data_IF_741516566760
#
_entry.id   IF_741516566760
#
_cell.length_a   1.000
_cell.length_b   1.000
_cell.length_c   1.000
_cell.angle_alpha   90.00
_cell.angle_beta   90.00
_cell.angle_gamma   90.00
#
_symmetry.space_group_name_H-M   'P 1'
#
loop_
_entity.id
_entity.type
_entity.pdbx_description
1 polymer ?
#
# COMPACT_ATOMS: atom_id res chain seq x y z
N UNK A 1 -32.10 -9.75 -27.32
CA UNK A 1 -31.29 -8.87 -26.56
C UNK A 1 -31.80 -9.36 -24.94
N UNK A 2 -31.94 -10.40 -24.39
CA UNK A 2 -31.88 -11.03 -22.65
C UNK A 2 -30.74 -11.54 -22.32
N UNK A 3 -30.29 -11.95 -22.68
CA UNK A 3 -28.72 -12.46 -22.27
C UNK A 3 -27.25 -11.65 -22.15
N UNK A 4 -27.49 -10.54 -22.41
CA UNK A 4 -26.31 -9.73 -22.12
C UNK A 4 -27.08 -9.09 -20.66
N UNK A 5 -27.95 -8.73 -20.10
CA UNK A 5 -28.67 -8.29 -18.77
C UNK A 5 -28.07 -9.29 -17.54
N UNK A 6 -28.04 -10.89 -17.55
CA UNK A 6 -28.24 -11.77 -16.99
C UNK A 6 -26.61 -11.77 -16.39
N UNK A 7 -26.00 -11.79 -17.64
CA UNK A 7 -24.16 -12.27 -17.23
C UNK A 7 -23.31 -10.79 -16.48
N UNK A 8 -24.20 -9.98 -16.71
CA UNK A 8 -23.94 -8.56 -15.61
C UNK A 8 -23.96 -8.40 -14.14
N UNK A 9 -25.14 -9.14 -13.94
CA UNK A 9 -25.83 -9.27 -12.66
C UNK A 9 -24.76 -10.82 -12.12
N UNK A 10 -24.50 -11.51 -12.80
CA UNK A 10 -23.52 -12.67 -12.11
C UNK A 10 -22.25 -11.73 -11.84
N UNK A 11 -21.60 -11.38 -12.48
CA UNK A 11 -20.54 -10.51 -12.42
C UNK A 11 -20.45 -9.85 -11.45
N UNK A 12 -21.59 -8.84 -11.23
CA UNK A 12 -22.09 -7.95 -9.97
C UNK A 12 -22.00 -8.76 -8.61
N UNK A 13 -22.45 -10.26 -8.41
CA UNK A 13 -22.53 -11.31 -8.17
C UNK A 13 -21.15 -11.81 -7.56
N UNK A 14 -20.56 -12.23 -8.33
CA UNK A 14 -19.09 -13.09 -8.26
C UNK A 14 -17.95 -11.13 -7.78
N UNK A 15 -18.59 -10.09 -8.31
CA UNK A 15 -17.67 -9.45 -7.58
C UNK A 15 -17.97 -8.97 -5.90
N UNK A 16 -18.64 -9.14 -5.36
CA UNK A 16 -18.75 -9.34 -4.12
C UNK A 16 -17.72 -10.41 -3.31
N UNK A 17 -16.47 -10.49 -3.45
CA UNK A 17 -15.60 -10.75 -2.81
C UNK A 17 -16.09 -9.84 -1.30
N UNK A 18 -16.52 -10.47 -0.77
CA UNK A 18 -16.70 -10.00 0.78
C UNK A 18 -15.29 -9.53 1.33
N UNK A 19 -14.99 -8.29 0.88
CA UNK A 19 -13.84 -8.04 2.02
C UNK A 19 -14.66 -7.42 3.29
N UNK A 20 -14.13 -8.37 3.71
CA UNK A 20 -15.19 -8.26 5.05
C UNK A 20 -13.85 -7.00 5.85
N UNK A 21 -14.93 -6.53 6.51
CA UNK A 21 -13.95 -5.07 6.98
C UNK A 21 -13.59 -5.43 8.14
N UNK A 22 -12.34 -5.22 8.42
CA UNK A 22 -11.75 -5.72 9.90
C UNK A 22 -11.90 -4.89 10.79
N UNK A 23 -13.05 -4.93 11.99
CA UNK A 23 -13.16 -3.85 12.78
C UNK A 23 -12.01 -3.99 13.57
N UNK A 24 -10.92 -2.43 13.97
CA UNK A 24 -10.12 -2.63 15.21
C UNK A 24 -11.32 -2.63 16.54
N UNK A 25 -11.09 -2.86 17.79
CA UNK A 25 -11.79 -2.04 18.85
C UNK A 25 -10.56 -1.84 19.85
N UNK A 26 -10.53 -0.95 20.70
CA UNK A 26 -9.76 -0.43 21.40
C UNK A 26 -10.05 -0.08 22.50
N UNK A 27 -9.67 -0.86 23.93
CA UNK A 27 -10.09 -0.50 24.91
C UNK A 27 -9.36 -0.74 25.83
N UNK A 28 -9.26 0.75 26.88
CA UNK A 28 -8.31 1.26 27.76
C UNK A 28 -8.46 -0.09 29.48
N UNK A 29 -7.02 -0.67 29.33
CA UNK A 29 -6.58 -1.53 30.23
C UNK A 29 -5.59 -0.22 30.91
N UNK A 30 -6.39 -0.47 32.63
CA UNK A 30 -5.76 0.30 33.88
C UNK A 30 -4.18 -0.27 34.31
N UNK A 31 -4.09 -1.74 34.05
CA UNK A 31 -3.29 -2.57 34.54
C UNK A 31 -2.37 -2.27 33.68
N UNK A 32 -1.10 -1.55 34.02
CA UNK A 32 0.19 -1.19 33.44
C UNK A 32 1.39 -2.50 33.03
N UNK A 33 1.44 -3.78 33.89
CA UNK A 33 1.58 -4.94 33.75
C UNK A 33 1.44 -5.46 32.43
N UNK A 34 2.71 -6.02 31.98
CA UNK A 34 2.58 -6.69 30.56
C UNK A 34 1.67 -8.15 30.66
N UNK A 35 0.99 -8.43 30.15
CA UNK A 35 0.74 -9.96 30.16
C UNK A 35 1.62 -10.78 30.19
N UNK A 36 1.55 -12.39 30.91
CA UNK A 36 2.52 -13.16 30.87
C UNK A 36 3.59 -13.59 29.30
N UNK A 37 4.47 -13.73 28.78
CA UNK A 37 4.62 -14.09 27.78
C UNK A 37 4.28 -15.26 27.97
N UNK A 38 4.30 -15.58 25.97
CA UNK A 38 3.73 -16.88 25.13
C UNK A 38 4.74 -17.54 24.14
N UNK A 39 5.45 -18.56 24.85
CA UNK A 39 5.74 -19.43 23.84
C UNK A 39 5.52 -19.17 22.12
N UNK A 40 4.21 -18.79 22.15
CA UNK A 40 3.59 -18.58 20.51
C UNK A 40 3.44 -17.00 20.81
N UNK A 41 4.01 -16.16 20.28
CA UNK A 41 4.28 -15.16 19.89
C UNK A 41 3.98 -14.26 17.98
N UNK A 42 3.05 -13.61 17.83
CA UNK A 42 2.98 -13.10 16.80
C UNK A 42 4.33 -12.21 15.98
N UNK A 43 4.42 -12.18 15.01
CA UNK A 43 5.18 -11.65 14.28
C UNK A 43 5.41 -9.91 14.85
N UNK A 44 6.44 -9.38 15.14
CA UNK A 44 6.53 -7.86 15.25
C UNK A 44 5.86 -7.03 14.19
N UNK A 45 5.50 -6.00 14.35
CA UNK A 45 4.94 -5.04 13.92
C UNK A 45 5.60 -4.71 12.29
N UNK A 46 5.00 -4.82 10.85
CA UNK A 46 5.70 -4.18 10.03
C UNK A 46 6.17 -3.06 10.25
N UNK A 47 5.22 -2.12 10.45
CA UNK A 47 5.50 -0.64 10.07
C UNK A 47 4.93 0.04 11.79
N UNK A 48 4.79 1.32 12.04
CA UNK A 48 4.26 1.78 12.75
C UNK A 48 4.57 3.89 12.17
N UNK A 49 3.75 4.36 12.62
CA UNK A 49 3.29 5.57 12.31
C UNK A 49 2.51 6.46 13.31
N UNK A 50 2.74 7.62 14.21
CA UNK A 50 1.98 8.52 14.53
C UNK A 50 2.05 9.76 13.78
N UNK A 51 0.91 10.26 14.01
CA UNK A 51 0.83 11.60 13.02
C UNK A 51 -0.26 12.54 14.66
N UNK A 52 -0.13 13.77 14.64
CA UNK A 52 -0.69 14.77 15.54
C UNK A 52 -1.99 15.19 14.96
N UNK A 53 -3.08 14.89 15.03
CA UNK A 53 -4.15 15.50 15.07
C UNK A 53 -5.00 16.50 15.48
N UNK A 54 -5.77 17.39 14.95
CA UNK A 54 -6.86 18.04 15.95
C UNK A 54 -8.22 17.92 15.54
N UNK A 55 -8.69 18.01 17.21
CA UNK A 55 -10.10 17.34 16.79
C UNK A 55 -10.96 18.78 17.39
N UNK A 56 -11.07 19.73 16.30
CA UNK A 56 -11.86 21.28 17.03
C UNK A 56 -10.51 21.87 17.84
N UNK A 57 -10.92 21.87 18.85
CA UNK A 57 -9.56 23.15 20.18
C UNK A 57 -8.45 21.65 20.86
N UNK A 58 -8.95 20.41 20.60
CA UNK A 58 -8.37 19.45 21.54
C UNK A 58 -6.64 18.68 20.51
N UNK A 59 -5.89 18.51 20.43
CA UNK A 59 -4.66 17.37 20.20
C UNK A 59 -5.23 16.41 20.48
N UNK A 60 -5.45 15.26 19.28
CA UNK A 60 -5.27 14.12 19.08
C UNK A 60 -4.19 13.45 18.84
N UNK A 61 -3.73 11.66 19.17
CA UNK A 61 -2.76 11.68 18.42
C UNK A 61 -3.67 10.25 17.16
N UNK A 62 -3.36 10.15 16.50
CA UNK A 62 -3.42 9.25 15.24
C UNK A 62 -2.06 8.09 15.08
N UNK A 63 -2.48 6.91 15.76
CA UNK A 63 -1.60 5.45 15.61
C UNK A 63 -2.17 5.07 14.73
N UNK A 64 -0.91 4.79 13.82
CA UNK A 64 -1.66 3.57 12.66
C UNK A 64 -0.13 2.81 12.15
N UNK A 65 -0.70 1.48 12.33
CA UNK A 65 0.03 0.26 12.29
C UNK A 65 0.03 -0.76 11.25
N UNK A 66 1.24 -1.70 11.19
CA UNK A 66 0.89 -2.27 9.83
C UNK A 66 1.18 -3.78 10.71
N UNK A 67 0.65 -4.57 10.36
CA UNK A 67 0.66 -6.14 10.70
C UNK A 67 0.73 -7.24 9.59
N UNK A 68 2.03 -7.78 9.89
CA UNK A 68 2.46 -8.99 9.00
C UNK A 68 1.41 -9.65 8.12
N UNK A 69 1.34 -9.74 6.92
CA UNK A 69 0.32 -11.09 6.74
C UNK A 69 1.23 -12.50 6.55
N UNK A 70 1.13 -13.15 7.71
CA UNK A 70 1.92 -14.19 8.13
C UNK A 70 1.43 -15.33 8.58
N UNK A 71 2.39 -16.88 8.55
CA UNK A 71 2.13 -17.82 9.29
C UNK A 71 1.94 -17.41 11.03
N UNK A 72 2.18 -15.99 11.31
CA UNK A 72 2.14 -16.21 12.74
C UNK A 72 0.84 -15.62 13.09
N UNK A 73 -0.19 -15.21 12.23
CA UNK A 73 -1.21 -14.32 12.36
C UNK A 73 -2.57 -15.42 13.54
N UNK A 74 -1.79 -16.65 13.29
CA UNK A 74 -2.50 -18.05 13.90
C UNK A 74 -2.39 -17.35 15.40
N UNK A 75 -1.22 -16.86 16.34
CA UNK A 75 -1.19 -17.13 17.30
C UNK A 75 -1.69 -15.26 17.72
N UNK A 76 -2.22 -14.48 16.69
CA UNK A 76 -2.25 -12.93 17.12
C UNK A 76 -3.65 -12.90 17.99
N UNK A 77 -3.26 -12.48 18.93
CA UNK A 77 -5.07 -12.22 19.97
C UNK A 77 -4.85 -10.46 20.13
N UNK A 78 -4.13 -9.27 19.33
CA UNK A 78 -4.39 -8.44 19.57
C UNK A 78 -3.51 -7.52 19.25
N UNK A 79 -3.18 -6.41 19.55
CA UNK A 79 -2.18 -4.73 19.55
C UNK A 79 -2.42 -4.24 20.66
N UNK A 80 -1.34 -4.37 21.75
CA UNK A 80 -1.24 -3.31 22.79
C UNK A 80 -0.10 -1.60 22.13
N UNK A 81 -1.31 -0.42 22.97
CA UNK A 81 -0.60 0.72 22.38
C UNK A 81 -0.08 1.08 23.96
N UNK A 82 0.77 1.29 24.35
CA UNK A 82 1.65 1.87 25.54
C UNK A 82 2.14 3.40 25.62
N UNK A 83 1.73 4.42 26.28
CA UNK A 83 1.91 6.04 26.17
C UNK A 83 2.76 6.20 27.36
N UNK A 84 3.73 6.67 27.80
CA UNK A 84 4.33 6.74 29.16
C UNK A 84 3.15 7.75 30.38
N UNK A 85 2.86 7.46 31.30
CA UNK A 85 2.45 8.18 31.84
C UNK A 85 0.45 8.12 31.70
N UNK A 86 0.00 7.02 30.42
CA UNK A 86 -1.36 6.80 29.96
C UNK A 86 -1.63 5.54 30.29
N UNK A 87 -3.10 5.30 30.25
CA UNK A 87 -3.72 3.94 30.06
C UNK A 87 -3.10 3.49 29.23
N UNK A 88 -2.54 2.10 29.46
CA UNK A 88 -2.52 1.00 28.31
C UNK A 88 -3.80 0.76 27.17
N UNK A 89 -3.90 0.90 25.93
CA UNK A 89 -5.11 0.27 25.27
C UNK A 89 -4.45 -1.23 24.50
N UNK A 90 -5.79 -2.05 24.67
CA UNK A 90 -5.76 -3.36 24.13
C UNK A 90 -6.78 -3.53 23.13
N UNK A 91 -6.19 -3.62 21.56
CA UNK A 91 -6.84 -3.31 20.38
C UNK A 91 -7.21 -4.82 20.02
N UNK A 92 -8.62 -5.30 20.09
CA UNK A 92 -9.19 -6.33 19.36
C UNK A 92 -9.49 -6.41 17.96
N UNK A 93 -9.35 -7.36 16.98
CA UNK A 93 -9.62 -7.78 15.54
C UNK A 93 -10.64 -8.46 15.13
N UNK A 94 -12.17 -8.14 14.79
CA UNK A 94 -12.87 -8.42 14.61
C UNK A 94 -13.38 -8.47 13.04
N UNK A 95 -13.55 -9.33 12.25
CA UNK A 95 -13.15 -10.82 12.69
C UNK A 95 -11.74 -11.33 13.18
N UNK A 96 -11.42 -12.37 13.81
CA UNK A 96 -9.92 -12.45 14.32
C UNK A 96 -9.03 -12.47 12.76
N UNK A 97 -7.84 -11.87 12.30
CA UNK A 97 -7.34 -11.72 11.34
C UNK A 97 -6.83 -13.20 10.76
N UNK A 98 -6.31 -14.11 11.49
CA UNK A 98 -6.01 -15.62 10.92
C UNK A 98 -7.21 -16.23 10.15
N UNK A 99 -8.51 -15.67 10.37
CA UNK A 99 -9.36 -16.24 10.04
C UNK A 99 -10.14 -15.59 8.48
N UNK A 100 -9.76 -14.46 8.60
CA UNK A 100 -10.07 -13.01 7.50
C UNK A 100 -9.06 -13.25 6.23
N UNK A 101 -10.07 -12.95 5.26
CA UNK A 101 -9.20 -13.29 3.82
C UNK A 101 -8.56 -12.40 3.44
N UNK A 102 -6.89 -12.19 3.66
CA UNK A 102 -5.89 -11.28 3.92
C UNK A 102 -5.33 -11.35 3.08
N UNK A 103 -5.47 -10.37 1.51
CA UNK A 103 -4.39 -10.03 0.13
C UNK A 103 -3.56 -9.21 0.68
N UNK A 104 -2.14 -9.91 0.16
CA UNK A 104 -1.30 -8.70 0.07
C UNK A 104 -0.22 -9.29 1.59
N UNK A 105 0.72 -8.36 1.49
CA UNK A 105 1.87 -8.46 2.43
C UNK A 105 1.69 -8.04 3.73
N UNK A 106 0.72 -6.81 3.88
CA UNK A 106 1.01 -6.13 5.35
C UNK A 106 -0.98 -5.77 5.36
N UNK A 107 -1.24 -5.68 6.74
CA UNK A 107 -2.73 -5.08 6.90
C UNK A 107 -2.47 -3.73 7.62
N UNK A 108 -2.92 -2.59 7.56
CA UNK A 108 -3.16 -1.45 8.38
C UNK A 108 -4.29 -1.47 9.23
N UNK A 109 -3.73 -0.69 10.08
CA UNK A 109 -4.65 -0.21 11.51
C UNK A 109 -4.57 1.13 12.32
N UNK A 110 -6.03 1.74 12.84
CA UNK A 110 -5.45 3.20 13.12
C UNK A 110 -6.34 3.00 14.38
N UNK A 111 -6.00 4.02 15.37
CA UNK A 111 -6.74 4.21 16.47
C UNK A 111 -6.39 5.71 17.15
N UNK A 112 -7.51 6.70 17.13
CA UNK A 112 -7.23 7.93 17.55
C UNK A 112 -7.51 8.11 19.25
N UNK A 113 -6.27 8.81 20.16
CA UNK A 113 -6.75 9.05 21.66
C UNK A 113 -6.40 10.13 22.09
N UNK A 114 -6.69 10.61 22.81
CA UNK A 114 -6.66 11.77 23.42
C UNK A 114 -4.75 12.23 23.71
N UNK A 115 -4.20 13.53 23.02
CA UNK A 115 -2.16 13.61 23.27
C UNK A 115 -2.60 14.36 24.30
N UNK A 116 -1.60 13.59 25.36
CA UNK A 116 -0.91 14.34 26.48
C UNK A 116 -0.01 15.82 26.34
N UNK A 117 0.24 16.40 26.49
CA UNK A 117 1.00 18.15 26.45
C UNK A 117 2.16 17.50 26.62
N UNK A 118 3.32 17.89 25.65
CA UNK A 118 4.81 17.56 25.61
C UNK A 118 5.14 16.45 24.91
N UNK A 119 6.19 15.71 25.11
CA UNK A 119 6.17 14.53 24.37
C UNK A 119 5.94 12.92 24.84
N UNK A 120 5.24 12.49 24.07
CA UNK A 120 3.96 11.63 24.17
C UNK A 120 5.50 10.31 23.38
N UNK A 121 6.16 9.55 24.35
CA UNK A 121 6.64 8.14 23.84
C UNK A 121 5.66 7.24 24.09
N UNK A 122 5.21 6.33 22.46
CA UNK A 122 4.62 5.17 22.08
C UNK A 122 5.29 4.39 22.05
N UNK A 123 4.75 3.54 22.18
CA UNK A 123 5.03 1.58 22.22
C UNK A 123 4.00 1.06 22.30
N UNK A 124 4.23 0.09 20.82
CA UNK A 124 2.96 -0.69 19.99
C UNK A 124 3.56 -2.21 19.85
N UNK A 125 2.47 -2.93 20.44
CA UNK A 125 3.37 -4.33 20.12
C UNK A 125 2.27 -5.13 19.82
N UNK A 126 2.46 -6.01 19.37
CA UNK A 126 1.73 -7.34 18.74
C UNK A 126 1.15 -8.04 20.34
N UNK A 127 0.13 -8.81 20.22
CA UNK A 127 -0.28 -10.28 21.80
C UNK A 127 -0.02 -11.13 20.81
N UNK A 128 -0.34 -12.23 22.44
CA UNK A 128 0.74 -12.12 23.31
C UNK A 128 2.41 -12.19 23.05
N UNK A 129 3.10 -11.09 23.92
CA UNK A 129 4.20 -11.19 23.86
C UNK A 129 4.84 -12.05 24.24
N UNK A 130 6.89 -12.17 23.19
CA UNK A 130 7.38 -13.09 23.36
C UNK A 130 8.01 -13.08 24.78
N UNK A 131 8.56 -14.38 25.23
CA UNK A 131 8.87 -14.63 26.54
C UNK A 131 10.54 -13.13 27.02
N UNK A 132 10.06 -13.05 28.25
CA UNK A 132 11.54 -12.13 28.55
C UNK A 132 12.86 -12.75 27.83
N UNK A 133 13.82 -11.91 27.60
CA UNK A 133 14.69 -12.23 26.56
C UNK A 133 14.61 -12.64 25.35
N UNK A 134 14.08 -12.67 25.06
CA UNK A 134 13.52 -12.97 23.10
C UNK A 134 13.60 -11.57 22.14
N UNK A 135 14.28 -10.68 22.88
CA UNK A 135 14.52 -9.50 22.07
C UNK A 135 13.15 -8.71 22.05
N UNK A 136 13.54 -7.48 21.18
CA UNK A 136 12.99 -6.55 21.30
C UNK A 136 11.39 -6.84 20.38
N UNK A 137 10.16 -6.76 20.94
CA UNK A 137 8.72 -7.13 19.65
C UNK A 137 7.71 -6.01 19.56
N UNK A 138 8.65 -5.05 20.07
CA UNK A 138 7.73 -3.71 19.99
C UNK A 138 8.43 -2.45 19.10
N UNK A 139 7.75 -1.64 18.81
CA UNK A 139 8.36 -0.54 17.47
C UNK A 139 7.43 0.89 19.00
N UNK A 140 8.57 1.90 18.59
CA UNK A 140 8.30 3.32 19.47
C UNK A 140 8.15 4.25 17.97
N UNK A 141 7.36 5.26 18.46
CA UNK A 141 7.32 6.56 17.95
C UNK A 141 7.56 7.27 18.83
N UNK A 142 7.70 8.67 18.46
CA UNK A 142 7.57 10.28 19.71
C UNK A 142 6.84 11.32 18.55
N UNK A 143 6.04 11.43 19.15
CA UNK A 143 5.25 12.82 18.93
C UNK A 143 5.61 14.23 20.01
N UNK A 144 5.37 15.06 19.47
CA UNK A 144 5.31 16.75 20.24
C UNK A 144 4.20 17.13 20.04
N UNK A 145 3.95 17.04 21.19
CA UNK A 145 2.38 18.11 21.13
C UNK A 145 2.32 19.48 21.96
N UNK A 146 1.89 20.49 21.28
CA UNK A 146 1.72 21.98 21.78
C UNK A 146 1.48 22.08 22.71
N UNK A 147 1.59 23.31 23.49
CA UNK A 147 0.87 23.62 25.01
C UNK A 147 0.18 24.70 24.10
N UNK A 148 -1.51 24.32 24.43
CA UNK A 148 -2.59 25.13 23.68
C UNK A 148 -2.10 26.53 24.11
N UNK A 149 -2.01 27.59 23.73
CA UNK A 149 -2.07 29.11 24.10
C UNK A 149 -3.36 29.28 24.69
N UNK A 150 -3.21 29.98 25.91
CA UNK A 150 -4.06 30.31 26.87
C UNK A 150 -5.21 31.20 26.12
N UNK A 151 -6.33 31.22 26.47
CA UNK A 151 -7.19 32.63 25.82
C UNK A 151 -6.25 33.87 26.10
N UNK A 152 -6.35 34.62 25.45
CA UNK A 152 -5.77 36.21 25.51
C UNK A 152 -7.09 36.58 26.50
N UNK A 153 -6.75 36.78 27.37
CA UNK A 153 -8.14 38.11 27.60
C UNK A 153 -7.66 39.02 27.69
N UNK A 154 -8.30 39.81 26.56
CA UNK A 154 -8.63 41.11 26.34
C UNK A 154 -9.32 41.91 26.94
N UNK A 155 -9.00 42.34 27.86
CA UNK A 155 -10.72 42.87 28.98
C UNK A 155 -10.72 44.44 28.15
N UNK A 156 -12.30 43.98 27.88
CA UNK A 156 -13.17 45.46 27.68
C UNK A 156 -14.23 45.15 28.34
N UNK A 157 -14.11 46.30 29.01
CA UNK A 157 -15.05 46.79 30.42
C UNK A 157 -16.93 46.98 30.04
N UNK A 158 -17.29 46.66 31.19
CA UNK A 158 -18.73 47.26 31.34
C UNK A 158 -20.09 47.08 30.87
N UNK A 159 -20.90 46.60 32.06
CA UNK A 159 -22.40 46.18 31.49
C UNK A 159 -23.12 47.48 32.01
N UNK A 160 -24.25 48.04 31.41
CA UNK A 160 -25.03 48.38 31.46
C UNK A 160 -26.69 48.41 30.52
N UNK A 161 -27.36 47.47 30.35
CA UNK A 161 -28.88 47.16 30.52
C UNK A 161 -30.15 48.86 29.79
N UNK A 162 -30.23 48.72 28.85
CA UNK A 162 -31.40 49.55 28.88
C UNK A 162 -32.21 49.18 27.81
N UNK A 163 -33.39 48.56 27.31
CA UNK A 163 -34.20 48.50 25.97
C UNK A 163 -35.21 49.81 25.51
N UNK A 164 -35.12 50.31 24.42
CA UNK A 164 -36.15 49.85 23.51
C UNK A 164 -36.71 49.90 22.12
N UNK A 165 -37.20 48.47 21.75
CA UNK A 165 -38.10 49.10 20.46
C UNK A 165 -37.49 49.16 19.38
N UNK A 166 -38.32 48.68 18.32
CA UNK A 166 -38.13 47.65 16.89
C UNK A 166 -37.95 48.60 15.77
N UNK A 167 -37.41 48.15 14.53
CA UNK A 167 -37.90 48.42 12.99
C UNK A 167 -37.31 47.21 12.05
N UNK A 168 -38.29 46.76 11.82
CA UNK A 168 -38.89 46.71 10.17
C UNK A 168 -37.73 46.31 9.56
N UNK A 169 -38.13 44.94 8.59
CA UNK A 169 -37.21 44.37 7.31
C UNK A 169 -36.37 44.29 6.74
N UNK A 170 -35.08 43.44 6.34
CA UNK A 170 -35.12 43.05 5.26
C UNK A 170 -34.69 41.86 4.99
N UNK A 171 -35.09 41.00 3.87
CA UNK A 171 -34.26 40.15 3.13
C UNK A 171 -34.11 38.90 3.23
N UNK A 172 -35.14 38.20 3.15
CA UNK A 172 -34.50 36.79 2.54
C UNK A 172 -33.32 36.10 1.92
N UNK A 173 -32.78 35.55 2.37
CA UNK A 173 -31.51 34.63 1.34
C UNK A 173 -31.63 33.64 1.43
N UNK A 174 -32.35 32.60 0.45
CA UNK A 174 -31.90 31.31 0.40
C UNK A 174 -32.30 30.01 1.34
N UNK A 175 -33.43 29.70 1.00
CA UNK A 175 -33.52 28.25 1.60
C UNK A 175 -32.11 27.34 1.03
N UNK A 176 -30.87 26.90 1.00
CA UNK A 176 -30.33 26.58 0.13
C UNK A 176 -30.95 24.98 0.29
N UNK A 177 -31.52 24.63 -1.34
CA UNK A 177 -32.12 23.41 -1.41
C UNK A 177 -31.42 22.37 -1.77
N UNK A 178 -31.24 21.85 -0.11
CA UNK A 178 -30.50 20.27 0.42
C UNK A 178 -30.35 18.99 -0.97
N UNK A 179 -32.09 19.09 -1.47
CA UNK A 179 -32.59 18.96 -2.40
C UNK A 179 -31.50 18.05 -3.99
N UNK A 180 -31.15 19.59 -4.31
CA UNK A 180 -30.34 19.86 -5.54
C UNK A 180 -28.83 19.23 -4.96
N UNK A 181 -28.50 19.65 -4.00
CA UNK A 181 -27.01 19.44 -3.69
C UNK A 181 -27.15 17.59 -3.59
N UNK A 182 -27.67 17.05 -3.42
CA UNK A 182 -28.00 15.50 -3.01
C UNK A 182 -28.07 15.23 -4.25
N UNK A 183 -28.64 15.56 -4.97
CA UNK A 183 -29.14 14.94 -6.60
C UNK A 183 -27.75 15.51 -7.07
N UNK A 184 -27.19 16.36 -7.31
CA UNK A 184 -25.81 16.66 -8.16
C UNK A 184 -24.67 15.76 -7.55
N UNK A 185 -24.43 15.45 -5.94
CA UNK A 185 -23.37 14.58 -5.50
C UNK A 185 -23.92 13.02 -6.25
N UNK A 186 -25.31 12.65 -6.30
CA UNK A 186 -25.32 11.56 -6.70
C UNK A 186 -25.56 11.45 -7.92
N UNK A 187 -25.66 12.09 -9.00
CA UNK A 187 -25.33 12.14 -10.17
C UNK A 187 -24.07 12.47 -10.61
N UNK A 188 -22.80 12.86 -9.95
CA UNK A 188 -21.47 12.93 -10.07
C UNK A 188 -20.65 11.94 -9.87
N UNK A 189 -21.04 11.01 -8.82
CA UNK A 189 -20.58 9.30 -8.57
C UNK A 189 -21.27 8.72 -9.29
N UNK A 190 -22.65 8.90 -10.25
CA UNK A 190 -23.02 7.89 -10.77
C UNK A 190 -21.85 7.95 -12.70
N UNK A 191 -22.15 9.32 -12.36
CA UNK A 191 -21.04 9.67 -14.05
C UNK A 191 -19.72 8.88 -13.50
N UNK A 192 -19.02 9.68 -12.57
CA UNK A 192 -17.57 9.12 -12.43
C UNK A 192 -17.48 7.42 -12.15
N UNK A 193 -18.50 6.70 -11.83
CA UNK A 193 -18.79 4.96 -11.87
C UNK A 193 -18.61 4.78 -13.30
N UNK A 194 -19.62 5.37 -14.22
CA UNK A 194 -19.23 5.03 -15.71
C UNK A 194 -18.50 5.37 -16.24
N UNK A 195 -17.69 6.64 -16.11
CA UNK A 195 -16.56 6.71 -16.73
C UNK A 195 -15.31 6.03 -16.19
N UNK A 196 -15.38 5.57 -14.77
CA UNK A 196 -14.29 4.49 -14.60
C UNK A 196 -14.74 2.91 -15.10
N UNK A 197 -15.93 2.90 -15.51
CA UNK A 197 -16.34 1.58 -16.01
C UNK A 197 -15.74 1.73 -17.06
N UNK A 198 -16.09 2.39 -18.18
CA UNK A 198 -15.61 2.84 -19.33
C UNK A 198 -14.20 3.01 -19.51
N UNK A 199 -13.55 3.51 -18.88
CA UNK A 199 -11.97 3.31 -18.68
C UNK A 199 -11.53 1.72 -18.26
N UNK A 200 -12.19 1.67 -17.27
CA UNK A 200 -12.16 -0.04 -17.32
C UNK A 200 -12.20 -0.56 -18.63
N UNK A 201 -13.16 -0.82 -18.91
CA UNK A 201 -13.81 -1.44 -20.46
C UNK A 201 -12.90 -0.87 -21.07
N UNK A 202 -12.73 0.22 -21.36
CA UNK A 202 -11.42 0.87 -22.19
C UNK A 202 -10.21 0.14 -22.33
N UNK A 203 -9.69 0.01 -21.00
CA UNK A 203 -8.74 -0.79 -21.07
C UNK A 203 -8.71 -2.39 -20.84
N UNK A 204 -9.57 -3.42 -20.22
CA UNK A 204 -9.74 -4.44 -20.77
C UNK A 204 -9.82 -4.90 -22.32
N UNK A 205 -10.71 -4.26 -23.00
CA UNK A 205 -11.03 -4.34 -24.37
C UNK A 205 -9.81 -3.50 -24.72
N UNK A 206 -9.16 -2.38 -24.55
CA UNK A 206 -8.00 -1.96 -25.35
C UNK A 206 -7.14 -2.86 -25.65
N UNK A 207 -7.08 -3.99 -24.39
CA UNK A 207 -6.12 -4.68 -24.32
C UNK A 207 -6.45 -6.26 -25.06
N UNK A 208 -7.69 -5.93 -25.05
CA UNK A 208 -8.54 -7.32 -26.08
C UNK A 208 -8.85 -6.99 -27.34
N UNK A 209 -9.24 -5.80 -27.73
CA UNK A 209 -9.39 -5.32 -29.13
C UNK A 209 -8.10 -5.48 -30.13
N UNK A 210 -7.00 -5.10 -29.30
CA UNK A 210 -5.85 -5.56 -29.51
C UNK A 210 -5.26 -6.91 -29.80
N UNK A 211 -6.28 -7.80 -29.03
CA UNK A 211 -6.76 -9.30 -29.26
C UNK A 211 -7.67 -9.59 -30.04
N UNK A 212 -8.75 -8.59 -30.51
CA UNK A 212 -10.24 -8.98 -30.50
C UNK A 212 -10.77 -8.38 -32.53
N UNK A 213 -9.13 -7.54 -32.84
CA UNK A 213 -8.82 -7.28 -34.03
C UNK A 213 -8.21 -8.22 -34.41
N UNK A 214 -8.56 -9.50 -34.86
CA UNK A 214 -7.84 -10.64 -35.86
C UNK A 214 -7.84 -9.26 -37.01
N UNK A 215 -6.88 -8.83 -37.34
CA UNK A 215 -5.87 -8.61 -38.58
C UNK A 215 -6.55 -9.34 -39.57
N UNK A 216 -7.20 -8.62 -40.80
CA UNK A 216 -6.97 -8.75 -41.62
C UNK A 216 -5.88 -8.83 -42.00
N UNK A 217 -5.32 -10.58 -42.12
CA UNK A 217 -3.86 -10.47 -42.02
C UNK A 217 -4.00 -9.83 -43.79
N UNK A 218 -3.59 -8.88 -43.62
CA UNK A 218 -2.45 -8.01 -44.91
C UNK A 218 -0.95 -8.84 -44.80
N UNK A 219 -1.08 -9.55 -45.68
CA UNK A 219 0.33 -10.67 -45.43
C UNK A 219 1.62 -9.95 -45.04
N UNK A 220 1.58 -9.86 -43.71
CA UNK A 220 3.29 -9.19 -42.74
C UNK A 220 3.80 -10.65 -43.16
N UNK A 221 5.10 -10.21 -43.93
CA UNK A 221 6.24 -11.41 -43.88
C UNK A 221 6.45 -11.81 -42.56
N UNK A 222 7.14 -13.30 -42.35
CA UNK A 222 7.69 -13.54 -41.06
C UNK A 222 8.94 -12.94 -40.52
N UNK A 223 8.77 -11.75 -39.97
CA UNK A 223 9.51 -11.22 -38.82
C UNK A 223 10.33 -12.11 -37.79
N UNK A 224 11.04 -13.07 -38.14
CA UNK A 224 11.91 -13.10 -37.00
C UNK A 224 12.68 -13.11 -36.31
N UNK A 225 11.79 -13.24 -34.79
CA UNK A 225 12.19 -12.43 -33.84
C UNK A 225 13.62 -12.84 -33.42
N UNK A 226 14.55 -11.12 -33.37
CA UNK A 226 15.87 -11.02 -33.06
C UNK A 226 15.98 -11.87 -31.64
N UNK A 227 16.83 -12.64 -31.42
CA UNK A 227 17.05 -13.46 -30.39
C UNK A 227 18.14 -12.83 -29.55
N UNK A 228 18.08 -12.21 -28.43
CA UNK A 228 19.04 -11.10 -27.15
C UNK A 228 19.59 -11.63 -25.54
N UNK A 229 20.67 -11.65 -25.92
CA UNK A 229 20.89 -12.22 -24.25
C UNK A 229 21.16 -11.06 -23.29
N UNK A 230 20.69 -11.22 -22.57
CA UNK A 230 21.15 -9.43 -21.53
C UNK A 230 21.80 -10.31 -20.46
N UNK A 231 22.93 -9.40 -20.14
CA UNK A 231 23.91 -10.20 -19.02
C UNK A 231 24.12 -9.16 -17.83
N UNK A 232 24.41 -8.98 -16.89
CA UNK A 232 24.14 -7.54 -15.50
C UNK A 232 25.15 -8.18 -14.66
N UNK A 233 25.48 -7.24 -13.89
CA UNK A 233 26.33 -7.74 -12.43
C UNK A 233 25.02 -7.87 -11.55
N UNK A 234 24.94 -8.89 -10.18
CA UNK A 234 23.87 -9.10 -9.42
C UNK A 234 24.13 -8.04 -8.30
N UNK A 235 24.20 -6.81 -8.57
CA UNK A 235 24.70 -5.33 -7.44
C UNK A 235 23.90 -5.70 -6.11
N UNK A 236 22.59 -5.77 -6.83
CA UNK A 236 21.44 -4.49 -6.02
C UNK A 236 20.49 -5.22 -6.70
N UNK A 237 19.49 -5.09 -5.49
CA UNK A 237 17.66 -5.58 -6.11
C UNK A 237 16.98 -5.09 -6.81
N UNK A 238 16.92 -3.43 -6.91
CA UNK A 238 16.39 -2.52 -7.53
C UNK A 238 17.36 -2.43 -9.26
N UNK A 239 18.26 -2.49 -8.96
CA UNK A 239 19.10 -2.82 -10.51
C UNK A 239 18.95 -3.87 -11.46
N UNK A 240 18.52 -4.91 -10.80
CA UNK A 240 17.71 -6.25 -11.56
C UNK A 240 16.53 -6.35 -11.44
N UNK A 241 15.81 -5.57 -10.57
CA UNK A 241 14.40 -4.91 -10.83
C UNK A 241 14.33 -4.37 -12.13
N UNK A 242 15.21 -3.50 -12.74
CA UNK A 242 15.94 -2.55 -13.58
C UNK A 242 16.09 -3.35 -15.00
N UNK A 243 16.30 -4.25 -14.69
CA UNK A 243 17.12 -4.92 -15.86
C UNK A 243 16.14 -6.19 -16.24
N UNK A 244 15.20 -6.83 -15.11
CA UNK A 244 14.23 -7.28 -15.64
C UNK A 244 12.74 -6.60 -16.39
N UNK A 245 12.52 -5.02 -16.16
CA UNK A 245 12.05 -4.27 -17.08
C UNK A 245 12.28 -3.72 -18.72
N UNK A 246 13.75 -3.67 -18.44
CA UNK A 246 13.95 -3.93 -19.92
C UNK A 246 14.11 -5.04 -20.72
N UNK A 247 14.48 -6.28 -19.87
CA UNK A 247 14.05 -7.51 -20.79
C UNK A 247 12.32 -7.73 -20.76
N UNK A 248 11.25 -7.13 -19.95
CA UNK A 248 10.08 -7.15 -20.21
C UNK A 248 9.87 -6.02 -21.82
N UNK A 249 10.22 -4.90 -21.86
CA UNK A 249 9.96 -4.37 -23.11
C UNK A 249 10.65 -4.77 -24.48
N UNK A 250 11.77 -4.89 -23.70
CA UNK A 250 12.89 -5.69 -25.32
C UNK A 250 11.94 -6.81 -25.76
N UNK A 251 11.51 -7.51 -25.08
CA UNK A 251 10.51 -8.79 -25.65
C UNK A 251 8.76 -8.35 -26.13
N UNK A 252 8.19 -7.36 -25.12
CA UNK A 252 7.17 -7.14 -25.94
C UNK A 252 7.01 -6.06 -27.09
N UNK A 253 8.15 -5.08 -27.36
CA UNK A 253 7.90 -3.98 -27.93
C UNK A 253 9.21 -4.21 -28.74
N UNK A 254 9.93 -4.48 -29.18
CA UNK A 254 11.33 -4.91 -29.37
C UNK A 254 10.93 -5.75 -30.28
N UNK A 255 10.41 -7.06 -30.74
CA UNK A 255 10.09 -7.88 -31.59
C UNK A 255 11.35 -8.86 -31.26
N UNK A 256 11.90 -8.85 -30.07
CA UNK A 256 13.19 -9.27 -29.52
C UNK A 256 13.00 -11.18 -28.68
N UNK A 257 13.25 -11.91 -29.11
CA UNK A 257 13.58 -12.88 -27.92
C UNK A 257 14.32 -12.72 -26.97
N UNK A 258 14.11 -12.38 -25.71
CA UNK A 258 15.18 -11.93 -24.72
C UNK A 258 15.38 -13.27 -23.69
N UNK A 259 16.63 -13.59 -23.42
CA UNK A 259 17.08 -14.74 -22.63
C UNK A 259 17.63 -13.93 -21.40
N UNK A 260 17.46 -13.84 -20.21
CA UNK A 260 17.85 -13.60 -18.86
C UNK A 260 17.94 -14.72 -17.67
N UNK A 261 18.85 -14.01 -16.68
CA UNK A 261 18.89 -15.39 -16.07
C UNK A 261 18.03 -15.87 -15.15
N UNK A 262 17.39 -14.63 -14.67
CA UNK A 262 15.97 -14.30 -13.75
C UNK A 262 14.76 -15.62 -14.56
N UNK A 263 14.71 -15.74 -15.76
CA UNK A 263 13.61 -16.16 -16.22
C UNK A 263 13.65 -17.81 -17.19
N UNK A 264 15.05 -18.10 -16.57
CA UNK A 264 15.46 -19.19 -16.84
C UNK A 264 16.65 -19.97 -16.09
N UNK A 265 15.65 -19.59 -14.47
CA UNK A 265 16.58 -20.51 -13.39
C UNK A 265 16.72 -22.16 -13.30
N UNK A 266 15.29 -22.35 -13.46
CA UNK A 266 15.23 -24.08 -13.95
C UNK A 266 16.43 -24.34 -14.80
N UNK A 267 16.69 -24.17 -16.08
CA UNK A 267 17.57 -24.30 -17.07
C UNK A 267 19.03 -23.91 -16.58
N UNK A 268 19.51 -23.32 -15.63
CA UNK A 268 20.63 -23.03 -15.13
C UNK A 268 21.06 -23.93 -13.80
N UNK A 269 19.85 -24.22 -13.21
CA UNK A 269 20.33 -25.06 -12.46
C UNK A 269 20.57 -26.40 -13.02
N UNK A 270 19.96 -26.52 -13.88
CA UNK A 270 20.38 -28.17 -14.64
C UNK A 270 21.51 -28.12 -15.41
N UNK A 271 22.31 -27.09 -16.50
CA UNK A 271 23.09 -26.87 -17.37
C UNK A 271 24.12 -26.30 -16.74
N UNK A 272 24.31 -25.63 -15.46
CA UNK A 272 25.07 -24.87 -14.79
C UNK A 272 25.49 -23.30 -15.61
N UNK A 273 25.71 -22.62 -15.19
CA UNK A 273 25.59 -21.08 -14.93
C UNK A 273 26.21 -21.07 -16.52
N UNK A 274 27.49 -21.59 -16.38
CA UNK A 274 28.82 -21.81 -17.14
C UNK A 274 28.32 -22.07 -19.19
N UNK A 275 27.62 -22.90 -18.80
CA UNK A 275 27.17 -23.97 -19.87
C UNK A 275 25.78 -23.31 -20.41
N UNK A 276 24.92 -23.08 -20.08
CA UNK A 276 23.56 -22.16 -20.36
C UNK A 276 24.24 -20.59 -20.83
N UNK A 277 24.95 -19.90 -20.36
CA UNK A 277 25.88 -19.03 -21.11
C UNK A 277 26.45 -19.20 -22.34
N UNK A 278 27.11 -20.22 -21.86
CA UNK A 278 27.25 -20.66 -23.54
C UNK A 278 26.22 -20.45 -24.53
N UNK A 279 25.70 -21.79 -24.42
CA UNK A 279 24.21 -21.96 -25.47
C UNK A 279 23.87 -21.10 -25.65
N UNK A 280 23.33 -19.66 -24.72
CA UNK A 280 22.73 -18.85 -25.06
C UNK A 280 23.15 -17.75 -26.11
N UNK A 281 24.82 -17.70 -25.64
CA UNK A 281 25.99 -16.44 -26.34
C UNK A 281 25.75 -17.31 -27.66
N UNK A 282 25.94 -18.72 -27.95
CA UNK A 282 25.78 -19.15 -29.72
C UNK A 282 24.34 -19.03 -30.14
N UNK A 283 23.21 -18.95 -29.56
CA UNK A 283 22.26 -18.72 -30.12
C UNK A 283 21.91 -17.07 -29.96
N UNK A 284 22.45 -16.37 -29.36
CA UNK A 284 21.95 -15.02 -29.61
C UNK A 284 22.60 -14.27 -31.02
N UNK A 285 21.57 -13.56 -31.19
CA UNK A 285 22.37 -12.83 -32.59
C UNK A 285 22.96 -11.68 -32.25
N UNK A 286 21.99 -11.12 -30.94
CA UNK A 286 22.83 -9.54 -30.01
C UNK A 286 23.20 -9.62 -28.44
N UNK A 287 24.23 -9.83 -27.98
CA UNK A 287 24.17 -9.76 -26.34
C UNK A 287 24.14 -8.22 -25.98
N UNK A 288 23.62 -7.87 -24.77
CA UNK A 288 23.27 -6.92 -24.34
C UNK A 288 23.43 -6.61 -22.76
N UNK A 289 24.82 -6.25 -22.39
CA UNK A 289 25.35 -5.98 -20.82
C UNK A 289 25.05 -4.77 -20.49
N UNK A 290 24.25 -4.97 -19.36
CA UNK A 290 23.62 -3.79 -18.52
C UNK A 290 24.60 -3.28 -17.43
N UNK A 291 24.59 -2.36 -17.08
CA UNK A 291 25.98 -2.13 -15.96
C UNK A 291 25.01 -1.24 -15.41
N UNK A 292 24.95 -0.52 -14.10
CA UNK A 292 24.84 0.23 -13.24
C UNK A 292 25.47 1.27 -13.47
N UNK A 293 25.19 2.56 -13.33
CA UNK A 293 25.88 3.85 -13.50
C UNK A 293 26.30 4.18 -11.85
N UNK A 294 27.81 4.04 -11.65
CA UNK A 294 28.32 3.94 -10.25
C UNK A 294 29.51 5.24 -10.83
N UNK A 295 29.12 6.28 -9.80
CA UNK A 295 30.41 7.51 -9.74
C UNK A 295 31.29 6.86 -9.25
N UNK A 296 32.53 6.45 -9.92
CA UNK A 296 33.68 5.58 -9.62
C UNK A 296 33.55 4.25 -8.92
N UNK A 297 34.40 3.59 -9.18
CA UNK A 297 34.87 2.39 -9.02
C UNK A 297 34.09 1.27 -8.46
N UNK A 298 33.63 0.81 -9.52
CA UNK A 298 33.61 -0.72 -9.16
C UNK A 298 34.32 -1.50 -10.59
N UNK A 299 35.89 -1.41 -10.06
CA UNK A 299 36.37 -2.12 -11.69
C UNK A 299 35.38 -3.30 -12.26
N UNK A 300 34.74 -2.86 -13.25
CA UNK A 300 34.91 -4.44 -14.24
C UNK A 300 35.60 -4.99 -14.60
N UNK A 301 36.83 -5.58 -13.52
CA UNK A 301 37.25 -6.62 -14.10
C UNK A 301 37.17 -7.96 -14.71
N UNK A 302 36.69 -7.37 -16.11
CA UNK A 302 36.31 -8.38 -17.12
C UNK A 302 38.30 -8.35 -17.81
N UNK A 303 38.99 -8.59 -17.13
CA UNK A 303 39.92 -9.22 -17.61
C UNK A 303 39.69 -10.51 -18.95
N UNK A 304 39.57 -10.68 -19.74
CA UNK A 304 39.16 -11.51 -20.66
C UNK A 304 37.67 -12.40 -21.03
N UNK A 305 36.59 -11.70 -21.76
CA UNK A 305 36.15 -12.48 -22.72
C UNK A 305 36.28 -11.31 -23.90
N UNK A 306 36.96 -11.50 -24.64
CA UNK A 306 37.34 -11.19 -26.20
C UNK A 306 35.72 -11.18 -27.13
N UNK A 307 35.46 -9.65 -27.24
CA UNK A 307 34.77 -9.73 -28.82
C UNK A 307 35.66 -10.83 -29.81
N UNK A 308 34.46 -11.62 -30.00
CA UNK A 308 34.68 -12.34 -31.14
C UNK A 308 33.63 -12.11 -32.22
N UNK A 309 34.53 -12.07 -33.37
CA UNK A 309 33.50 -11.43 -34.26
C UNK A 309 32.15 -12.32 -35.20
#
# INVERSE_FOLDING_TARGET
>A
MMWGATLICFFFVAAQVTSQEIKVECRKHESHVPPPGSNFSPSSLKELRGELVTDGANYMINISWAISVDASLKYLTGTRIMNEGSPTYHCQYNPILAKANLTGSKVWFNYLFNASYGHNFIQVANLPLPPLNSGINYKTTYIRVPRSKPPTDEPDSESTSVLPDPPTSNNIPGIVNYTSIRVAITGGMAGLIILITCYIIYKYFGANFANSLVFKRLPTAPIVPVPVLVVYPAVNSAFQQAVVALAEFLHGHGGCSVAVDMWQQGKIAELGPMRWLAEKVMTAKRVLIVCPQVGFEVECNIYSILLIP
#
